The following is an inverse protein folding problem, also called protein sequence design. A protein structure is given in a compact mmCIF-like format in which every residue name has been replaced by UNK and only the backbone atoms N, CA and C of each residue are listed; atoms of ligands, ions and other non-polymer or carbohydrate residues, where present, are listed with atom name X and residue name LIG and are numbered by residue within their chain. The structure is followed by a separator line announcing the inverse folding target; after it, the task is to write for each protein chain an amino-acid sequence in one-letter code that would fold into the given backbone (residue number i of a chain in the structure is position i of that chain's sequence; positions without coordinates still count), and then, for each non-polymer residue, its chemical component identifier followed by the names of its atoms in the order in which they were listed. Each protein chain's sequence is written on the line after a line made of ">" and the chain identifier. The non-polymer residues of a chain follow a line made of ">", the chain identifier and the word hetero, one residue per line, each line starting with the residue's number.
data_IF_818337099137
#
_entry.id   IF_818337099137
#
_cell.length_a   1.000
_cell.length_b   1.000
_cell.length_c   1.000
_cell.angle_alpha   90.00
_cell.angle_beta   90.00
_cell.angle_gamma   90.00
#
_symmetry.space_group_name_H-M   'P 1'
#
loop_
_entity.id
_entity.type
_entity.pdbx_description
1 polymer ?
#
# COMPACT_ATOMS: atom_id res chain seq x y z
N UNK A 1 -24.31 -26.35 -8.23
CA UNK A 1 -22.84 -25.55 -7.36
C UNK A 1 -23.12 -24.32 -8.16
N UNK A 2 -23.32 -23.26 -7.40
CA UNK A 2 -22.67 -21.82 -8.19
C UNK A 2 -21.22 -21.34 -7.34
N UNK A 3 -20.31 -21.93 -8.19
CA UNK A 3 -18.64 -21.16 -7.63
C UNK A 3 -18.85 -19.74 -7.68
N UNK A 4 -19.74 -18.88 -6.95
CA UNK A 4 -19.41 -17.47 -7.32
C UNK A 4 -18.15 -17.55 -5.88
N UNK A 5 -17.03 -17.31 -6.64
CA UNK A 5 -16.13 -17.14 -5.59
C UNK A 5 -15.93 -15.28 -5.88
N UNK A 6 -15.87 -14.63 -4.55
CA UNK A 6 -15.95 -13.19 -4.66
C UNK A 6 -14.35 -12.64 -4.45
N UNK A 7 -13.49 -14.10 -4.59
CA UNK A 7 -12.08 -13.40 -3.89
C UNK A 7 -11.45 -12.26 -4.99
N UNK A 8 -11.72 -12.57 -6.31
CA UNK A 8 -11.36 -11.11 -6.66
C UNK A 8 -12.18 -9.78 -7.21
N UNK A 9 -12.93 -9.61 -6.48
CA UNK A 9 -14.07 -8.67 -6.76
C UNK A 9 -12.88 -6.86 -6.09
N UNK A 10 -12.89 -6.21 -6.79
CA UNK A 10 -12.42 -4.75 -6.45
C UNK A 10 -12.24 -4.71 -4.68
N UNK A 11 -11.71 -4.09 -3.92
CA UNK A 11 -12.01 -3.60 -2.79
C UNK A 11 -13.12 -2.61 -2.58
N UNK A 12 -13.84 -2.55 -2.08
CA UNK A 12 -14.97 -1.77 -2.26
C UNK A 12 -14.29 -0.36 -1.31
N UNK A 13 -14.78 0.94 -1.31
CA UNK A 13 -14.32 2.24 -1.10
C UNK A 13 -14.20 2.07 0.86
N UNK A 14 -14.69 1.85 1.17
CA UNK A 14 -14.61 1.76 2.53
C UNK A 14 -13.24 0.84 3.10
N UNK A 15 -12.93 -0.26 2.30
CA UNK A 15 -11.84 -0.95 2.28
C UNK A 15 -10.59 -0.04 1.92
N UNK A 16 -10.89 0.75 1.18
CA UNK A 16 -9.55 1.66 0.44
C UNK A 16 -9.46 2.29 1.75
N UNK A 17 -10.48 2.96 1.96
CA UNK A 17 -10.15 3.97 3.52
C UNK A 17 -9.56 3.69 4.33
N UNK A 18 -10.05 2.17 4.84
CA UNK A 18 -9.63 1.92 5.93
C UNK A 18 -7.84 1.64 5.81
N UNK A 19 -7.72 1.49 4.80
CA UNK A 19 -6.22 1.19 4.47
C UNK A 19 -5.97 2.34 4.51
N UNK A 20 -6.10 3.30 4.29
CA UNK A 20 -4.97 4.94 4.39
C UNK A 20 -5.65 5.26 5.78
N UNK A 21 -6.09 4.88 6.50
CA UNK A 21 -6.31 4.95 8.21
C UNK A 21 -4.98 4.11 8.58
N UNK A 22 -5.43 2.84 8.80
CA UNK A 22 -4.04 2.11 9.05
C UNK A 22 -2.45 2.40 8.80
N UNK A 23 -2.59 2.32 7.54
CA UNK A 23 -0.86 2.95 7.03
C UNK A 23 -0.38 4.66 7.52
N UNK A 24 -1.75 5.85 7.83
CA UNK A 24 -1.17 6.67 8.84
C UNK A 24 -0.98 6.08 9.89
N UNK A 25 -1.86 5.43 10.79
CA UNK A 25 -1.29 5.37 12.17
C UNK A 25 0.27 4.75 12.75
N UNK A 26 0.05 3.36 11.30
CA UNK A 26 1.52 3.21 11.14
C UNK A 26 2.89 3.79 10.81
N UNK A 27 2.58 4.93 9.60
CA UNK A 27 3.65 5.68 9.74
C UNK A 27 3.71 6.69 10.63
N UNK A 28 2.75 7.04 11.56
CA UNK A 28 2.80 7.66 12.82
C UNK A 28 4.12 7.24 13.99
N UNK A 29 4.10 5.74 14.06
CA UNK A 29 4.19 5.15 15.06
C UNK A 29 5.78 4.78 14.40
N UNK A 30 6.12 4.45 13.30
CA UNK A 30 7.62 4.64 12.64
C UNK A 30 8.40 5.78 13.09
N UNK A 31 7.55 6.53 12.65
CA UNK A 31 8.49 7.90 13.00
C UNK A 31 8.59 8.56 14.68
N UNK A 32 7.88 7.84 15.13
CA UNK A 32 8.20 7.72 16.76
C UNK A 32 9.09 7.39 16.96
N UNK A 33 9.38 5.52 16.91
CA UNK A 33 10.22 4.57 17.43
C UNK A 33 10.47 4.22 16.56
N UNK A 34 10.94 4.31 15.17
CA UNK A 34 11.62 3.16 14.10
C UNK A 34 11.12 2.85 14.29
N UNK A 35 11.79 1.41 13.15
CA UNK A 35 10.92 0.16 12.51
C UNK A 35 11.22 -0.92 13.07
N UNK A 36 12.32 -1.07 14.14
CA UNK A 36 12.83 -2.44 14.63
C UNK A 36 12.13 -2.94 15.60
N UNK A 37 10.82 -2.10 16.09
CA UNK A 37 9.92 -2.61 16.70
C UNK A 37 9.41 -3.77 15.92
N UNK A 38 8.61 -2.92 14.42
CA UNK A 38 7.43 -3.34 13.79
C UNK A 38 7.74 -4.13 12.60
N UNK A 39 9.36 -3.83 12.02
CA UNK A 39 9.13 -4.65 10.80
C UNK A 39 8.88 -6.09 10.53
N UNK A 40 9.60 -6.85 11.89
CA UNK A 40 9.23 -8.57 12.22
C UNK A 40 7.44 -8.58 12.59
N UNK A 41 6.72 -7.85 12.88
CA UNK A 41 5.32 -7.88 13.59
C UNK A 41 4.26 -7.43 12.59
N UNK A 42 4.59 -6.54 11.76
CA UNK A 42 3.80 -6.59 10.25
C UNK A 42 3.62 -7.08 9.23
N UNK A 43 2.76 -7.29 8.04
CA UNK A 43 2.93 -7.90 7.28
C UNK A 43 4.22 -7.32 6.06
N UNK A 44 4.36 -7.98 5.05
CA UNK A 44 5.00 -6.94 4.10
C UNK A 44 4.10 -6.03 3.05
N UNK A 45 2.88 -6.15 2.95
CA UNK A 45 1.98 -4.90 2.80
C UNK A 45 2.02 -3.81 3.41
N UNK A 46 2.14 -3.77 5.10
CA UNK A 46 2.38 -2.93 5.74
C UNK A 46 3.22 -2.00 5.69
N UNK A 47 4.58 -2.86 5.88
CA UNK A 47 5.85 -2.62 6.02
C UNK A 47 5.94 -1.65 4.73
N UNK A 48 5.69 -2.14 3.48
CA UNK A 48 5.67 -1.38 1.96
C UNK A 48 5.20 0.03 1.86
N UNK A 49 4.01 0.05 2.47
CA UNK A 49 2.72 1.13 2.39
C UNK A 49 3.30 2.28 3.27
N UNK A 50 3.89 1.78 4.67
CA UNK A 50 4.17 3.06 5.61
C UNK A 50 5.57 3.55 5.21
N UNK A 51 6.45 2.47 4.50
CA UNK A 51 7.56 2.90 4.00
C UNK A 51 7.07 3.70 2.77
N UNK A 52 6.45 3.67 1.90
CA UNK A 52 5.81 4.25 0.99
C UNK A 52 5.20 5.71 1.07
N UNK A 53 4.59 5.79 2.51
CA UNK A 53 4.17 7.02 2.69
C UNK A 53 5.11 8.13 3.50
N UNK A 54 6.14 7.56 4.14
CA UNK A 54 7.43 8.39 4.91
C UNK A 54 8.50 8.40 3.69
N UNK A 55 8.11 7.76 2.38
CA UNK A 55 9.33 8.29 1.30
C UNK A 55 10.62 7.55 2.05
N UNK A 56 10.65 6.54 2.45
CA UNK A 56 11.37 5.57 2.98
C UNK A 56 12.34 4.63 2.28
N UNK A 57 13.14 4.91 0.99
CA UNK A 57 13.68 4.11 0.11
C UNK A 57 14.40 3.37 0.74
N UNK A 58 15.29 3.38 1.90
CA UNK A 58 15.78 2.89 2.48
C UNK A 58 15.10 1.24 3.20
N UNK A 59 13.99 1.54 3.74
CA UNK A 59 13.74 0.35 4.11
C UNK A 59 12.93 -0.18 3.07
N UNK A 60 12.09 -0.05 1.80
CA UNK A 60 12.00 -0.42 0.78
C UNK A 60 13.18 -1.34 -0.14
N UNK A 61 14.13 -0.49 -0.14
CA UNK A 61 15.62 -1.80 -0.65
C UNK A 61 15.53 -3.00 0.40
N UNK A 62 15.47 -2.65 1.52
CA UNK A 62 15.85 -3.67 2.68
C UNK A 62 14.55 -4.67 2.50
N UNK A 63 13.72 -4.34 1.96
CA UNK A 63 12.27 -5.84 1.49
C UNK A 63 12.72 -5.51 0.32
N UNK A 64 13.70 -5.89 -0.89
CA UNK A 64 14.07 -5.88 -1.82
C UNK A 64 12.83 -5.14 -3.16
N UNK A 65 12.72 -4.33 -2.71
CA UNK A 65 11.37 -3.57 -3.21
C UNK A 65 12.13 -2.18 -3.64
N UNK A 66 11.79 -1.74 -4.83
CA UNK A 66 12.20 -0.34 -5.43
C UNK A 66 10.72 0.31 -4.95
N UNK A 67 10.39 1.79 -4.78
CA UNK A 67 9.33 2.77 -4.70
C UNK A 67 8.01 2.32 -6.40
N UNK A 68 9.05 1.66 -7.37
CA UNK A 68 7.83 1.48 -8.44
C UNK A 68 7.22 0.18 -7.86
N UNK A 69 8.00 -0.86 -7.77
CA UNK A 69 7.75 -2.30 -7.26
C UNK A 69 6.62 -2.23 -6.15
N UNK A 70 7.17 -1.23 -5.17
CA UNK A 70 6.26 -1.51 -4.08
C UNK A 70 4.56 -0.52 -4.54
N UNK A 71 5.04 0.43 -5.42
CA UNK A 71 3.43 1.10 -5.81
C UNK A 71 2.77 0.04 -6.82
N UNK A 72 3.19 -0.95 -7.52
CA UNK A 72 2.91 -1.73 -8.49
C UNK A 72 1.76 -2.61 -7.71
N UNK A 73 2.84 -3.58 -6.43
CA UNK A 73 2.21 -4.10 -5.38
C UNK A 73 0.46 -3.46 -4.99
N UNK A 74 0.55 -2.73 -4.25
CA UNK A 74 -0.35 -1.56 -4.12
C UNK A 74 -1.62 -1.21 -4.83
N UNK A 75 -1.00 -1.50 -6.24
CA UNK A 75 -2.77 -1.24 -7.52
C UNK A 75 -2.67 -2.41 -7.57
N UNK A 76 -2.48 -3.49 -7.14
CA UNK A 76 -3.32 -4.84 -7.38
C UNK A 76 -4.31 -4.67 -5.88
N UNK A 77 -4.03 -4.40 -4.80
CA UNK A 77 -4.57 -4.09 -3.54
C UNK A 77 -5.04 -3.91 -3.41
N UNK A 78 -5.02 -2.46 -4.08
CA UNK A 78 -6.53 -1.38 -4.09
C UNK A 78 -7.26 -1.37 -4.91
N UNK A 79 -7.06 -1.88 -6.23
CA UNK A 79 -7.94 -2.17 -7.28
C UNK A 79 -8.13 -3.15 -7.92
N UNK A 80 -7.91 -4.27 -7.11
CA UNK A 80 -7.82 -5.74 -7.32
C UNK A 80 -7.32 -5.95 -8.98
N UNK A 81 -7.34 -7.08 -9.48
CA UNK A 81 -6.53 -7.62 -10.75
C UNK A 81 -6.72 -6.67 -11.33
N UNK A 82 -7.49 -6.44 -12.41
CA UNK A 82 -8.06 -5.59 -13.68
C UNK A 82 -7.80 -4.21 -13.38
N UNK A 83 -8.15 -3.58 -12.58
CA UNK A 83 -7.95 -2.40 -11.89
C UNK A 83 -6.78 -2.00 -11.66
N UNK A 84 -5.62 -2.61 -11.39
CA UNK A 84 -4.07 -2.72 -10.78
C UNK A 84 -3.49 -2.81 -11.70
N UNK A 85 -3.56 -3.52 -12.64
CA UNK A 85 -2.95 -3.91 -13.90
C UNK A 85 -3.29 -2.70 -15.34
N UNK A 86 -4.66 -1.99 -15.32
CA UNK A 86 -4.91 -1.37 -16.02
C UNK A 86 -4.42 0.31 -15.29
N UNK A 87 -3.60 0.22 -14.02
CA UNK A 87 -2.62 1.35 -13.09
C UNK A 87 -1.83 1.61 -13.57
N UNK A 88 -0.89 0.05 -13.26
CA UNK A 88 -0.04 0.08 -14.09
C UNK A 88 0.75 -0.17 -15.13
N UNK A 89 0.03 -0.46 -16.12
CA UNK A 89 -0.07 0.26 -17.79
C UNK A 89 -0.36 1.24 -18.01
N UNK A 90 -0.73 2.14 -17.30
CA UNK A 90 -1.03 3.65 -17.14
C UNK A 90 0.27 4.70 -16.38
N UNK A 91 0.95 3.92 -16.20
CA UNK A 91 2.38 4.28 -15.34
C UNK A 91 1.81 4.40 -13.47
N UNK A 92 0.85 4.13 -13.05
CA UNK A 92 0.43 3.89 -11.40
C UNK A 92 0.11 5.69 -11.21
N UNK A 93 -0.88 6.22 -11.91
CA UNK A 93 -1.30 7.60 -11.15
C UNK A 93 -2.58 7.35 -10.39
N UNK A 94 -3.61 6.35 -10.10
CA UNK A 94 -4.10 6.35 -9.11
C UNK A 94 -3.51 5.72 -8.07
N UNK A 95 -2.61 5.23 -8.46
CA UNK A 95 -1.99 4.77 -6.39
C UNK A 95 -1.32 5.70 -6.37
N UNK A 96 -0.18 6.33 -7.18
CA UNK A 96 0.62 7.48 -6.65
C UNK A 96 -0.77 8.64 -6.47
N UNK A 97 -1.81 8.87 -7.04
CA UNK A 97 -2.46 10.31 -6.40
C UNK A 97 -2.98 9.88 -4.87
N UNK A 98 -3.43 8.58 -4.70
CA UNK A 98 -3.93 7.88 -3.49
C UNK A 98 -2.78 8.26 -2.14
N UNK A 99 -1.40 7.71 -1.95
CA UNK A 99 -0.58 7.60 -1.34
C UNK A 99 -0.35 9.06 -1.43
N UNK A 100 -0.12 9.97 -2.52
CA UNK A 100 -0.18 11.69 -2.15
C UNK A 100 -1.07 12.50 -1.55
N UNK A 101 -2.34 11.69 -1.43
CA UNK A 101 -3.23 12.30 -0.80
C UNK A 101 -3.36 12.11 0.60
N UNK A 102 -2.71 10.88 1.03
CA UNK A 102 -2.27 10.17 2.04
C UNK A 102 -1.25 11.02 2.97
N UNK A 103 -0.11 11.40 2.29
CA UNK A 103 0.75 12.47 2.93
C UNK A 103 0.37 13.65 2.75
N UNK A 104 -0.52 14.11 2.30
CA UNK A 104 -1.62 15.84 2.19
C UNK A 104 -2.35 15.66 3.44
N UNK A 105 -2.93 14.44 3.89
CA UNK A 105 -3.52 14.43 5.43
C UNK A 105 -2.69 14.49 6.56
N UNK A 106 -1.73 15.02 6.73
CA UNK A 106 -0.40 14.48 7.36
C UNK A 106 0.23 16.18 8.27
#
# INVERSE_FOLDING_TARGET
>A
MNDNWPRFEPPDHDQVARHADDLIHRANFVRTHGWDEYRHGWSCGEVLGAALILGDDAELQRCGETTISALERWAFHLWGITGGQSDVDAGLPRTRAWFASIRATR
#
